data_IF_853298546329
#
_entry.id   IF_853298546329
#
_cell.length_a   1.000
_cell.length_b   1.000
_cell.length_c   1.000
_cell.angle_alpha   90.00
_cell.angle_beta   90.00
_cell.angle_gamma   90.00
#
_symmetry.space_group_name_H-M   'P 1'
#
loop_
_entity.id
_entity.type
_entity.pdbx_description
1 polymer ?
#
# COMPACT_ATOMS: atom_id res chain seq x y z
N UNK A 1 2.10 34.44 -18.76
CA UNK A 1 3.68 34.82 -19.10
C UNK A 1 4.24 33.37 -19.30
N UNK A 2 3.50 32.45 -19.85
CA UNK A 2 3.79 30.91 -18.99
C UNK A 2 3.16 30.25 -20.78
N UNK A 3 2.71 31.23 -21.89
CA UNK A 3 1.87 30.80 -23.01
C UNK A 3 0.59 30.77 -22.55
N UNK A 4 -0.56 30.50 -21.61
CA UNK A 4 -1.49 31.10 -21.57
C UNK A 4 -2.00 32.11 -21.78
N UNK A 5 -3.39 32.65 -22.20
CA UNK A 5 -3.77 34.14 -22.62
C UNK A 5 -4.30 34.63 -21.35
N UNK A 6 -3.71 35.82 -20.75
CA UNK A 6 -3.89 36.50 -19.38
C UNK A 6 -5.91 36.52 -19.68
N UNK A 7 -6.09 36.43 -20.78
CA UNK A 7 -8.04 36.74 -20.90
C UNK A 7 -8.89 35.59 -20.86
N UNK A 8 -8.15 34.08 -20.60
CA UNK A 8 -8.45 33.07 -19.61
C UNK A 8 -8.41 32.51 -18.14
N UNK A 9 -6.60 33.16 -17.83
CA UNK A 9 -6.42 33.05 -16.25
C UNK A 9 -7.25 34.14 -15.82
N UNK A 10 -7.66 35.38 -16.26
CA UNK A 10 -8.53 35.90 -15.42
C UNK A 10 -10.18 35.62 -15.42
N UNK A 11 -10.07 35.04 -16.02
CA UNK A 11 -11.61 33.85 -15.95
C UNK A 11 -12.80 34.50 -16.62
N UNK A 12 -14.07 34.50 -16.83
CA UNK A 12 -14.84 34.77 -17.42
C UNK A 12 -15.62 36.02 -16.54
N UNK A 13 -15.10 36.65 -15.18
CA UNK A 13 -15.69 37.67 -14.50
C UNK A 13 -14.59 38.60 -14.16
N UNK A 14 -14.44 39.68 -14.74
CA UNK A 14 -13.06 40.59 -14.61
C UNK A 14 -13.19 41.52 -12.84
N UNK A 15 -14.44 40.94 -12.42
CA UNK A 15 -14.46 41.47 -11.02
C UNK A 15 -14.06 40.18 -10.07
N UNK A 16 -14.28 39.29 -10.24
CA UNK A 16 -13.65 37.59 -9.78
C UNK A 16 -12.87 37.04 -10.34
N UNK A 17 -11.46 37.48 -10.47
CA UNK A 17 -10.69 36.77 -11.53
C UNK A 17 -9.97 35.34 -10.80
N UNK A 18 -9.61 34.49 -12.16
CA UNK A 18 -9.26 32.98 -11.15
C UNK A 18 -8.28 33.20 -10.52
N UNK A 19 -8.30 32.31 -9.09
CA UNK A 19 -7.20 32.00 -8.24
C UNK A 19 -7.02 31.08 -7.82
N UNK A 20 -6.66 29.73 -8.11
CA UNK A 20 -6.52 28.53 -7.89
C UNK A 20 -6.08 28.04 -6.95
N UNK A 21 -4.92 28.12 -6.15
CA UNK A 21 -4.62 28.33 -4.49
C UNK A 21 -5.46 29.02 -3.49
N UNK A 22 -6.37 29.56 -3.99
CA UNK A 22 -6.70 31.23 -3.34
C UNK A 22 -5.79 31.94 -2.25
N UNK A 23 -4.19 32.12 -2.51
CA UNK A 23 -3.47 32.63 -1.70
C UNK A 23 -2.99 34.08 -2.01
N UNK A 24 -4.50 34.46 -2.68
CA UNK A 24 -4.41 36.41 -3.19
C UNK A 24 -3.64 36.62 -3.83
N UNK A 25 -2.85 36.46 -4.99
CA UNK A 25 -2.41 36.13 -6.20
C UNK A 25 -3.69 36.19 -7.26
N UNK A 26 -3.40 36.15 -8.50
CA UNK A 26 -4.32 35.70 -9.65
C UNK A 26 -4.01 34.96 -10.47
N UNK A 27 -4.33 33.76 -11.06
CA UNK A 27 -3.57 32.82 -12.16
C UNK A 27 -2.91 34.07 -13.14
N UNK A 28 -3.59 35.10 -13.58
CA UNK A 28 -2.76 36.10 -14.43
C UNK A 28 -1.68 36.49 -14.35
N UNK A 29 -1.30 36.28 -12.99
CA UNK A 29 0.21 37.06 -12.60
C UNK A 29 1.11 36.01 -12.03
N UNK A 30 0.68 34.65 -11.89
CA UNK A 30 1.28 33.58 -11.70
C UNK A 30 1.66 32.96 -13.02
N UNK A 31 2.60 31.77 -12.74
CA UNK A 31 2.84 30.88 -13.83
C UNK A 31 2.64 29.65 -13.87
N UNK A 32 2.11 29.06 -14.54
CA UNK A 32 1.67 27.76 -14.91
C UNK A 32 2.85 26.65 -15.22
N UNK A 33 3.83 27.01 -15.11
CA UNK A 33 5.36 26.64 -15.24
C UNK A 33 6.40 26.52 -14.72
N UNK A 34 6.67 27.65 -13.77
CA UNK A 34 7.19 27.89 -12.74
C UNK A 34 6.99 27.31 -11.37
N UNK A 35 7.94 26.85 -10.88
CA UNK A 35 7.93 26.69 -9.51
C UNK A 35 9.44 26.97 -8.59
N UNK A 36 9.09 27.99 -8.19
CA UNK A 36 9.96 28.85 -7.88
C UNK A 36 10.79 28.71 -6.42
N UNK A 37 10.27 27.43 -5.71
CA UNK A 37 11.04 26.98 -4.67
C UNK A 37 11.61 25.58 -4.58
N UNK A 38 10.70 25.29 -5.84
CA UNK A 38 11.33 23.25 -6.43
C UNK A 38 10.32 22.55 -5.59
N UNK A 39 9.60 22.67 -4.52
CA UNK A 39 9.06 21.64 -3.99
C UNK A 39 7.70 20.54 -5.02
N UNK A 40 7.83 21.05 -6.13
CA UNK A 40 6.52 20.60 -6.88
C UNK A 40 5.89 20.68 -7.54
N UNK A 41 5.40 22.02 -6.62
CA UNK A 41 3.98 22.69 -7.13
C UNK A 41 4.13 24.04 -8.24
N UNK A 42 3.35 24.08 -8.90
CA UNK A 42 4.04 25.18 -9.45
C UNK A 42 3.21 26.63 -9.49
N UNK A 43 3.93 27.91 -9.69
CA UNK A 43 3.83 28.88 -8.53
C UNK A 43 2.04 29.36 -9.07
N UNK A 44 1.16 28.77 -9.85
CA UNK A 44 -0.49 29.06 -9.67
C UNK A 44 -1.18 28.22 -8.94
N UNK A 45 -0.36 26.93 -8.82
CA UNK A 45 -1.40 26.18 -7.61
C UNK A 45 -1.06 25.65 -6.66
N UNK A 46 0.26 26.95 -6.20
CA UNK A 46 1.15 26.67 -4.88
C UNK A 46 0.44 27.82 -3.86
N UNK A 47 0.13 27.20 -3.10
CA UNK A 47 -0.33 28.45 -1.91
C UNK A 47 0.73 29.32 -0.91
N UNK A 48 2.34 29.28 -1.71
CA UNK A 48 3.22 29.32 -0.85
C UNK A 48 4.64 29.63 -1.70
N UNK A 49 4.46 30.17 -2.90
CA UNK A 49 5.26 30.17 -3.90
C UNK A 49 7.25 30.61 -3.51
N UNK A 50 7.54 30.25 -1.96
CA UNK A 50 8.49 30.68 -1.79
C UNK A 50 9.02 29.79 -0.63
N UNK A 51 8.01 28.97 -0.04
CA UNK A 51 8.25 28.06 0.83
C UNK A 51 8.17 26.28 1.01
N UNK A 52 9.16 25.71 0.41
CA UNK A 52 9.35 24.60 -0.01
C UNK A 52 9.03 23.62 1.03
N UNK A 53 8.50 23.78 2.41
CA UNK A 53 8.48 23.13 3.50
C UNK A 53 6.88 23.47 3.58
N UNK A 54 6.13 24.12 3.26
CA UNK A 54 4.55 23.76 2.48
C UNK A 54 4.30 22.50 2.65
N UNK A 55 2.51 22.29 3.63
CA UNK A 55 1.94 21.21 3.41
C UNK A 55 0.54 21.45 2.49
N UNK A 56 0.51 21.14 1.44
CA UNK A 56 -0.44 21.65 0.61
C UNK A 56 -1.80 21.08 1.00
N UNK A 57 -2.26 19.70 1.27
CA UNK A 57 -3.46 18.93 1.30
C UNK A 57 -3.43 18.52 2.99
N UNK A 58 -2.32 19.18 3.98
CA UNK A 58 -2.44 19.15 5.21
C UNK A 58 -2.21 17.28 5.75
N UNK A 59 -1.08 16.48 5.17
CA UNK A 59 -1.36 15.14 5.81
C UNK A 59 -0.68 14.71 6.37
N UNK A 60 0.57 16.12 6.14
CA UNK A 60 1.65 15.65 7.55
C UNK A 60 3.35 15.72 6.49
N UNK A 61 2.81 15.00 5.71
CA UNK A 61 4.12 15.29 4.49
C UNK A 61 4.09 16.71 3.99
N UNK A 62 5.81 17.42 3.59
CA UNK A 62 5.75 18.60 2.74
C UNK A 62 5.40 18.08 1.25
N UNK A 63 5.05 19.72 0.57
CA UNK A 63 5.31 19.27 -0.89
C UNK A 63 6.82 18.53 -1.37
N UNK A 64 7.63 19.46 -0.93
CA UNK A 64 8.53 18.57 -1.35
C UNK A 64 9.26 16.88 -1.00
N UNK A 65 8.70 16.99 0.06
CA UNK A 65 8.94 15.34 0.39
C UNK A 65 7.92 14.20 -0.45
N UNK A 66 6.58 15.18 -0.71
CA UNK A 66 5.98 13.76 -1.65
C UNK A 66 6.50 14.48 -2.83
N UNK A 67 6.91 15.28 -3.45
CA UNK A 67 6.99 15.43 -4.69
C UNK A 67 8.40 14.15 -5.20
N UNK A 68 9.60 14.39 -3.94
CA UNK A 68 10.24 13.15 -3.55
C UNK A 68 10.25 11.52 -3.69
N UNK A 69 8.98 11.38 -2.64
CA UNK A 69 8.23 10.24 -3.12
C UNK A 69 7.32 9.79 -4.03
N UNK A 70 7.24 11.14 -4.71
CA UNK A 70 6.10 10.42 -5.79
C UNK A 70 4.68 11.06 -6.22
N UNK A 71 3.85 11.04 -4.35
CA UNK A 71 2.74 11.40 -3.82
C UNK A 71 2.37 13.02 -4.58
N UNK A 72 1.21 13.27 -4.48
CA UNK A 72 0.61 14.09 -5.26
C UNK A 72 0.43 15.57 -4.22
N UNK A 73 1.05 16.20 -4.31
CA UNK A 73 0.96 17.31 -3.07
C UNK A 73 -0.44 17.83 -2.88
N UNK A 74 -1.40 17.93 -3.48
CA UNK A 74 -2.50 18.96 -3.46
C UNK A 74 -3.96 17.36 -3.57
N UNK A 75 -3.26 16.42 -2.72
CA UNK A 75 -4.03 14.93 -2.65
C UNK A 75 -3.45 14.01 -1.85
N UNK A 76 -4.53 14.25 -0.61
CA UNK A 76 -4.02 13.77 1.03
C UNK A 76 -3.95 11.70 1.17
N UNK A 77 -3.92 11.66 -0.17
CA UNK A 77 -4.41 9.41 -0.28
C UNK A 77 -4.33 9.56 -2.01
N UNK A 78 -2.94 9.60 -1.84
CA UNK A 78 -2.24 9.29 -3.62
C UNK A 78 -2.63 7.89 -4.49
N UNK A 79 -3.21 6.73 -3.69
CA UNK A 79 -3.75 5.66 -4.08
C UNK A 79 -4.88 5.43 -3.53
N UNK A 80 -5.86 5.89 -2.92
CA UNK A 80 -6.95 6.18 -2.76
C UNK A 80 -7.34 4.87 -2.01
N UNK A 81 -6.75 4.56 -0.90
CA UNK A 81 -6.81 3.40 -0.17
C UNK A 81 -7.85 3.55 1.26
N UNK A 82 -7.73 4.81 1.33
CA UNK A 82 -8.35 6.00 2.82
C UNK A 82 -7.51 5.69 3.52
N UNK A 83 -5.99 5.69 3.48
CA UNK A 83 -5.08 5.97 3.99
C UNK A 83 -4.33 7.08 4.13
N UNK A 84 -3.70 7.91 4.64
CA UNK A 84 -3.19 8.98 3.91
C UNK A 84 -1.54 9.14 3.84
N UNK A 85 -1.03 9.72 3.00
CA UNK A 85 0.05 9.57 2.23
C UNK A 85 1.29 9.54 3.40
N UNK A 86 0.85 10.49 4.42
CA UNK A 86 2.28 10.81 5.55
C UNK A 86 1.93 9.67 6.90
N UNK A 87 0.61 8.96 7.17
CA UNK A 87 0.71 8.20 7.72
C UNK A 87 0.96 6.89 7.07
N UNK A 88 1.16 6.71 6.49
CA UNK A 88 1.82 5.98 5.24
C UNK A 88 3.43 5.12 5.34
N UNK A 89 3.81 6.71 5.17
CA UNK A 89 5.33 6.84 5.17
C UNK A 89 5.55 6.55 6.81
N UNK A 90 4.45 7.20 7.78
CA UNK A 90 4.86 7.22 9.29
C UNK A 90 5.00 5.49 9.61
N UNK A 91 4.43 4.75 9.36
CA UNK A 91 3.99 3.17 9.02
C UNK A 91 4.79 2.05 8.21
N UNK A 92 5.61 2.66 7.66
CA UNK A 92 6.76 2.51 6.31
C UNK A 92 5.60 1.39 5.79
N UNK A 93 4.67 1.95 5.02
CA UNK A 93 3.80 1.30 3.53
C UNK A 93 4.37 2.17 2.31
N UNK A 94 3.61 1.69 1.59
CA UNK A 94 3.60 2.29 0.27
C UNK A 94 2.72 3.04 -0.11
N UNK A 95 2.49 4.64 -0.14
CA UNK A 95 1.56 5.75 -0.30
C UNK A 95 1.19 5.74 -1.91
N UNK A 96 1.92 5.13 -2.76
CA UNK A 96 0.97 4.82 -4.33
C UNK A 96 0.82 2.97 -4.33
N UNK A 97 0.64 2.13 -3.39
CA UNK A 97 0.27 0.97 -3.55
C UNK A 97 -0.97 0.84 -2.53
N UNK A 98 -1.88 1.14 -3.03
CA UNK A 98 -3.18 1.22 -2.20
C UNK A 98 -3.27 -1.07 -1.39
N UNK A 99 -2.25 -1.70 -2.05
CA UNK A 99 -2.25 -2.86 -1.61
C UNK A 99 -1.71 -3.12 -0.49
N UNK A 100 -0.89 -1.73 0.42
CA UNK A 100 0.13 -2.18 0.79
C UNK A 100 -0.09 -1.21 2.40
N UNK A 101 -1.50 -0.78 2.63
CA UNK A 101 -1.50 0.14 3.67
C UNK A 101 -1.87 -1.10 5.06
N UNK A 102 -1.64 -0.23 6.38
CA UNK A 102 -2.34 -0.87 7.26
C UNK A 102 -3.69 -0.21 7.73
N UNK A 103 -5.01 -0.89 7.60
CA UNK A 103 -6.29 -0.92 7.50
C UNK A 103 -7.07 0.11 6.67
N UNK A 104 -6.16 0.34 5.48
CA UNK A 104 -7.07 0.72 4.31
C UNK A 104 -7.53 -0.04 3.82
N UNK A 105 -8.57 0.57 2.59
CA UNK A 105 -9.65 -0.43 1.69
C UNK A 105 -9.32 0.26 0.26
N UNK A 106 -8.54 -0.55 -0.37
CA UNK A 106 -7.92 -0.35 -2.09
C UNK A 106 -8.26 0.38 -2.52
N UNK A 107 -8.25 0.95 -3.46
CA UNK A 107 -9.74 1.54 -4.79
C UNK A 107 -10.13 0.16 -5.86
N UNK A 108 -11.93 0.21 -5.90
CA UNK A 108 -12.17 -0.86 -6.98
C UNK A 108 -11.62 -0.94 -7.98
N UNK A 109 -10.67 -1.69 -8.89
CA UNK A 109 -10.37 -2.06 -9.83
C UNK A 109 -8.37 -2.38 -9.65
N UNK A 110 -7.88 -2.41 -8.35
CA UNK A 110 -6.77 -2.29 -8.06
C UNK A 110 -6.96 -4.14 -7.24
N UNK A 111 -6.06 -4.58 -8.54
CA UNK A 111 -6.03 -6.10 -8.13
C UNK A 111 -5.25 -6.37 -6.97
N UNK A 112 -5.32 -6.14 -6.09
CA UNK A 112 -4.32 -6.47 -4.78
C UNK A 112 -4.15 -8.04 -4.81
N UNK A 113 -2.80 -8.13 -4.75
CA UNK A 113 -2.53 -9.97 -5.07
C UNK A 113 -1.92 -10.29 -3.12
N UNK A 114 -2.34 -11.35 -3.07
CA UNK A 114 -1.40 -11.92 -1.60
C UNK A 114 0.13 -11.77 -1.92
N UNK A 115 0.66 -11.40 -0.45
CA UNK A 115 2.48 -10.87 -0.59
C UNK A 115 2.45 -11.86 0.53
N UNK A 116 3.66 -12.54 0.27
CA UNK A 116 4.48 -12.98 1.29
C UNK A 116 5.73 -12.69 1.67
N UNK A 117 5.72 -11.29 2.42
CA UNK A 117 6.91 -10.82 2.24
C UNK A 117 8.33 -11.34 3.25
N UNK A 118 7.45 -12.42 4.12
CA UNK A 118 8.87 -12.79 4.97
C UNK A 118 8.91 -14.56 5.08
N UNK A 119 9.25 -15.25 4.12
CA UNK A 119 9.49 -16.93 4.10
C UNK A 119 9.99 -17.33 5.69
N UNK A 120 10.33 -16.29 6.45
CA UNK A 120 11.03 -16.97 7.69
C UNK A 120 9.66 -17.15 8.50
N UNK A 121 9.63 -18.28 9.51
CA UNK A 121 8.67 -18.44 10.51
C UNK A 121 10.00 -18.47 11.56
N UNK A 122 10.21 -17.42 12.84
CA UNK A 122 10.68 -17.86 14.03
C UNK A 122 9.82 -16.78 14.73
N UNK A 123 10.14 -17.52 16.12
CA UNK A 123 9.33 -17.28 17.45
C UNK A 123 9.64 -15.53 17.72
N UNK A 124 9.97 -15.21 17.61
CA UNK A 124 10.74 -13.82 17.68
C UNK A 124 10.32 -12.63 16.90
N UNK A 125 10.09 -13.21 15.58
CA UNK A 125 9.52 -12.77 13.87
C UNK A 125 8.17 -13.69 13.89
N UNK A 126 6.78 -12.49 13.83
CA UNK A 126 5.86 -12.45 13.32
C UNK A 126 5.09 -13.46 14.64
N UNK A 127 5.19 -13.42 15.31
CA UNK A 127 5.13 -14.49 16.86
C UNK A 127 4.80 -16.31 16.22
N UNK A 128 5.71 -16.16 15.42
CA UNK A 128 5.92 -17.90 14.58
C UNK A 128 5.02 -17.98 13.90
N UNK A 129 3.97 -17.12 13.11
CA UNK A 129 2.98 -17.82 12.64
C UNK A 129 3.78 -17.10 11.16
N UNK A 130 2.79 -18.12 10.16
CA UNK A 130 3.24 -17.68 8.76
C UNK A 130 2.23 -16.49 8.14
N UNK A 131 2.58 -15.00 7.88
CA UNK A 131 2.12 -14.38 7.54
C UNK A 131 1.93 -13.50 6.29
N UNK A 132 0.34 -13.50 5.65
CA UNK A 132 0.15 -13.64 4.40
C UNK A 132 -0.30 -12.14 3.70
N UNK A 133 -0.18 -11.33 3.64
CA UNK A 133 -0.22 -9.87 3.15
C UNK A 133 -1.55 -9.97 2.17
N UNK A 134 -2.86 -9.10 2.86
CA UNK A 134 -3.90 -9.18 1.95
C UNK A 134 -4.93 -10.50 2.21
N UNK A 135 -4.55 -11.53 3.08
CA UNK A 135 -5.51 -12.31 2.72
C UNK A 135 -6.29 -12.95 3.46
N UNK A 136 -6.22 -11.86 3.96
CA UNK A 136 -8.20 -11.89 4.87
C UNK A 136 -8.98 -11.26 4.22
N UNK A 137 -8.51 -9.90 2.60
CA UNK A 137 -9.82 -9.91 1.43
C UNK A 137 -10.17 -10.85 1.21
N UNK A 138 -9.35 -12.35 1.03
CA UNK A 138 -9.91 -13.49 0.49
C UNK A 138 -10.17 -14.28 1.17
N UNK A 139 -11.75 -13.97 1.70
CA UNK A 139 -11.77 -15.28 3.00
C UNK A 139 -12.10 -16.18 1.98
N UNK A 140 -12.42 -16.60 0.50
CA UNK A 140 -12.74 -18.04 0.21
C UNK A 140 -10.94 -18.82 -0.15
N UNK A 141 -10.23 -18.54 0.35
CA UNK A 141 -8.74 -18.65 0.11
C UNK A 141 -8.48 -20.40 0.72
N UNK A 142 -7.35 -20.94 0.41
CA UNK A 142 -6.69 -22.12 0.79
C UNK A 142 -5.48 -22.19 0.85
N UNK A 143 -5.12 -22.39 2.22
CA UNK A 143 -3.51 -22.53 2.55
C UNK A 143 -2.93 -23.96 2.55
N UNK A 144 -2.06 -24.29 1.66
CA UNK A 144 -1.58 -25.75 1.83
C UNK A 144 -0.14 -25.94 2.24
N UNK A 145 0.48 -26.61 3.04
CA UNK A 145 2.27 -26.36 3.90
C UNK A 145 2.01 -27.78 3.92
N UNK A 146 4.05 -28.10 2.89
CA UNK A 146 4.28 -29.76 2.36
C UNK A 146 5.60 -29.72 3.06
N UNK A 147 5.81 -31.09 3.48
CA UNK A 147 7.63 -31.75 3.74
C UNK A 147 8.35 -31.56 2.95
N UNK A 148 9.76 -31.50 3.06
CA UNK A 148 10.86 -31.79 1.77
C UNK A 148 10.60 -32.97 1.21
N UNK A 149 9.69 -33.88 1.72
CA UNK A 149 9.04 -35.44 1.21
C UNK A 149 7.93 -35.03 0.24
N UNK A 150 7.29 -33.85 0.10
CA UNK A 150 5.98 -33.37 -0.34
C UNK A 150 4.82 -34.14 -0.12
N UNK A 151 4.95 -34.55 1.61
CA UNK A 151 3.67 -34.87 2.45
C UNK A 151 3.03 -33.73 3.06
N UNK A 152 1.95 -33.49 2.77
CA UNK A 152 0.79 -32.01 3.12
C UNK A 152 0.59 -32.81 4.63
N UNK A 153 1.28 -31.57 5.23
CA UNK A 153 1.74 -31.37 7.11
C UNK A 153 0.68 -30.47 7.50
N UNK A 154 0.17 -29.57 6.22
CA UNK A 154 -0.79 -28.52 6.76
C UNK A 154 -1.66 -28.05 5.73
N UNK A 155 -3.10 -28.11 6.01
CA UNK A 155 -4.35 -27.53 5.52
C UNK A 155 -5.28 -26.69 6.10
N UNK A 156 -5.54 -25.65 5.49
CA UNK A 156 -6.99 -25.26 5.68
C UNK A 156 -7.98 -24.18 4.95
N UNK A 157 -8.88 -23.89 4.77
CA UNK A 157 -9.72 -23.09 3.95
C UNK A 157 -9.95 -21.95 4.94
N UNK A 158 -10.00 -20.60 4.33
CA UNK A 158 -10.37 -19.35 5.15
C UNK A 158 -9.52 -19.10 5.59
N UNK A 159 -8.05 -19.00 5.49
CA UNK A 159 -6.58 -18.81 6.46
C UNK A 159 -7.02 -16.99 6.71
N UNK A 160 -6.44 -16.88 7.71
CA UNK A 160 -6.40 -15.44 8.55
C UNK A 160 -5.17 -15.56 8.78
N UNK A 161 -4.74 -14.06 9.36
CA UNK A 161 -3.59 -13.87 10.21
C UNK A 161 -3.61 -13.99 11.30
N UNK A 162 -5.05 -14.07 11.84
CA UNK A 162 -4.91 -13.90 13.25
C UNK A 162 -5.31 -15.25 14.12
N UNK A 163 -6.63 -15.80 13.54
CA UNK A 163 -7.55 -16.94 13.87
C UNK A 163 -6.92 -18.33 13.47
N UNK A 164 -7.21 -18.29 12.31
CA UNK A 164 -6.79 -19.60 11.25
C UNK A 164 -5.59 -19.68 10.55
N UNK A 165 -4.37 -19.12 11.34
CA UNK A 165 -3.27 -19.53 10.52
C UNK A 165 -2.32 -20.53 11.14
N UNK A 166 -1.42 -20.70 10.32
CA UNK A 166 -0.32 -21.65 10.29
C UNK A 166 0.57 -21.09 11.06
N UNK A 167 0.89 -21.64 12.13
CA UNK A 167 2.14 -21.61 13.31
C UNK A 167 2.93 -22.89 13.54
N UNK A 168 3.56 -23.56 12.47
CA UNK A 168 4.34 -24.99 12.45
C UNK A 168 3.61 -26.02 12.91
N UNK A 169 2.65 -25.97 13.06
CA UNK A 169 1.72 -27.14 13.73
C UNK A 169 1.00 -27.81 12.99
N UNK A 170 1.32 -29.27 12.68
CA UNK A 170 0.23 -29.97 11.97
C UNK A 170 -0.58 -30.24 11.96
N UNK A 171 -1.78 -30.34 10.71
CA UNK A 171 -2.85 -30.97 11.03
C UNK A 171 -3.27 -31.56 10.09
N UNK A 172 -2.04 -32.47 9.30
CA UNK A 172 -2.57 -33.37 8.19
C UNK A 172 -2.45 -34.40 8.56
N UNK A 173 -3.33 -35.13 7.62
CA UNK A 173 -4.06 -36.29 7.84
C UNK A 173 -2.59 -37.09 7.79
N UNK A 174 -1.64 -37.25 7.44
CA UNK A 174 -0.52 -38.38 7.17
C UNK A 174 0.96 -38.32 7.88
N UNK A 175 0.66 -37.13 9.04
CA UNK A 175 1.87 -37.08 10.27
C UNK A 175 1.58 -38.30 10.83
N UNK A 176 2.50 -38.98 12.02
CA UNK A 176 2.60 -39.73 13.03
C UNK A 176 2.08 -38.68 13.91
N UNK A 177 0.90 -38.81 14.52
CA UNK A 177 0.80 -37.60 15.56
C UNK A 177 -0.23 -36.24 14.82
N UNK A 178 -1.37 -36.00 14.94
CA UNK A 178 -2.22 -34.82 14.42
C UNK A 178 -1.36 -33.85 15.92
N UNK A 179 -1.38 -32.27 15.62
CA UNK A 179 -1.01 -31.02 16.53
C UNK A 179 0.49 -31.53 17.26
N UNK A 180 1.58 -32.07 16.39
CA UNK A 180 2.52 -32.24 16.84
C UNK A 180 3.21 -31.24 16.29
N UNK A 181 4.14 -30.11 16.86
CA UNK A 181 5.23 -29.15 16.42
C UNK A 181 6.01 -29.68 15.37
N UNK A 182 6.36 -29.41 14.22
CA UNK A 182 6.98 -29.29 12.66
C UNK A 182 8.75 -28.93 13.18
N UNK A 183 9.52 -30.15 12.85
CA UNK A 183 10.80 -29.62 13.12
C UNK A 183 11.14 -28.42 12.10
N UNK A 184 12.15 -27.73 12.45
CA UNK A 184 13.35 -27.20 11.69
C UNK A 184 13.70 -27.04 10.57
N UNK A 185 13.47 -26.46 9.62
CA UNK A 185 13.76 -26.86 8.13
C UNK A 185 12.72 -25.64 7.22
N UNK A 186 13.21 -26.12 6.02
CA UNK A 186 11.94 -25.35 4.55
C UNK A 186 11.13 -26.68 4.33
N UNK A 187 10.28 -25.53 4.13
CA UNK A 187 8.76 -26.54 4.01
C UNK A 187 8.06 -25.87 2.43
N UNK A 188 7.25 -26.49 2.30
CA UNK A 188 6.97 -26.01 0.20
C UNK A 188 5.27 -25.39 0.77
N UNK A 189 4.68 -24.30 0.22
CA UNK A 189 3.67 -23.82 0.43
C UNK A 189 2.91 -23.43 -0.31
N UNK A 190 1.54 -23.86 -0.89
CA UNK A 190 0.70 -23.43 -1.72
C UNK A 190 -0.65 -22.52 -1.53
N UNK A 191 -0.78 -21.54 -1.70
CA UNK A 191 -1.95 -20.59 -1.54
C UNK A 191 -2.80 -20.46 -2.92
N UNK A 192 -4.16 -20.92 -2.32
CA UNK A 192 -4.84 -20.69 -3.53
C UNK A 192 -6.18 -19.74 -3.16
N UNK A 193 -6.63 -18.91 -3.97
CA UNK A 193 -7.72 -17.84 -3.48
C UNK A 193 -8.50 -17.29 -5.02
N UNK A 194 -9.64 -17.01 -5.00
CA UNK A 194 -10.31 -15.65 -6.22
C UNK A 194 -9.84 -14.87 -6.12
N UNK A 195 -9.45 -13.40 -6.79
CA UNK A 195 -9.48 -12.04 -6.96
C UNK A 195 -10.29 -12.09 -8.24
N UNK A 196 -10.70 -10.71 -8.29
CA UNK A 196 -12.08 -10.18 -9.65
C UNK A 196 -12.38 -11.64 -10.32
N UNK A 197 -12.70 -12.85 -9.59
CA UNK A 197 -13.84 -13.95 -10.11
C UNK A 197 -12.42 -15.15 -11.06
N UNK A 198 -11.34 -14.13 -10.71
CA UNK A 198 -10.12 -15.17 -11.50
C UNK A 198 -9.52 -15.86 -10.14
N UNK A 199 -9.42 -17.39 -10.48
CA UNK A 199 -8.50 -18.26 -9.81
C UNK A 199 -7.06 -17.78 -9.49
N UNK A 200 -6.27 -17.75 -8.62
CA UNK A 200 -5.30 -17.66 -8.76
C UNK A 200 -4.35 -18.58 -7.70
N UNK A 201 -3.19 -18.48 -7.89
CA UNK A 201 -1.96 -19.62 -6.69
C UNK A 201 -1.18 -18.65 -7.00
N UNK A 202 0.15 -18.89 -5.71
CA UNK A 202 0.75 -18.64 -4.81
C UNK A 202 1.66 -19.63 -4.38
N UNK A 203 2.64 -19.47 -4.85
CA UNK A 203 3.34 -20.89 -3.93
C UNK A 203 4.54 -20.24 -3.87
N UNK A 204 5.50 -20.98 -3.12
CA UNK A 204 6.75 -20.73 -2.53
C UNK A 204 7.62 -21.67 -1.36
N UNK A 205 8.54 -21.24 -1.00
CA UNK A 205 9.17 -22.04 0.13
C UNK A 205 9.13 -21.12 1.57
N UNK A 206 8.78 -21.57 2.63
CA UNK A 206 8.96 -21.04 4.04
C UNK A 206 10.07 -21.95 4.76
N UNK A 207 11.15 -21.51 5.63
CA UNK A 207 12.12 -21.55 6.59
C UNK A 207 11.42 -21.62 7.58
N UNK A 208 11.25 -23.03 8.63
CA UNK A 208 10.70 -22.56 9.77
C UNK A 208 11.52 -22.54 10.95
N UNK A 209 12.38 -21.47 11.99
CA UNK A 209 13.09 -21.57 12.93
C UNK A 209 12.48 -21.70 14.22
N UNK A 210 13.39 -22.79 14.83
CA UNK A 210 13.05 -23.20 16.16
C UNK A 210 14.20 -23.41 17.08
#
# INVERSE_FOLDING_TARGET
GDGINDGAEVGLDGNNPTDSDNDGIIDALESNKTDSDGDGIVDQDDSDNTDPDSDSDKDGLTDEEEASLGTDPNNPDSDGDSIQDGIEFLNGTDALDGCDSIGGTPPAGNSCNILVNNDLMDANLNNGTFKITNIERFPNNTVEVYNRWGVLVYNTNGYDNNNNSFKGISNGRAVIKKNDELPSGVYFYIVKYVNNEVARTKSGYIYINR
#
